data_IF_066924389701
#
_entry.id   IF_066924389701
#
_cell.length_a   1.000
_cell.length_b   1.000
_cell.length_c   1.000
_cell.angle_alpha   90.00
_cell.angle_beta   90.00
_cell.angle_gamma   90.00
#
_symmetry.space_group_name_H-M   'P 1'
#
loop_
_entity.id
_entity.type
_entity.pdbx_description
1 polymer ?
#
# COMPACT_ATOMS: atom_id res chain seq x y z
N UNK A 1 19.88 16.31 -25.48
CA UNK A 1 19.14 15.38 -25.24
C UNK A 1 18.67 15.25 -23.89
N UNK A 2 18.16 15.77 -22.98
CA UNK A 2 17.42 15.41 -21.93
C UNK A 2 17.15 14.02 -21.80
N UNK A 3 18.11 12.78 -21.55
CA UNK A 3 17.12 11.98 -21.10
C UNK A 3 16.25 12.22 -19.98
N UNK A 4 14.94 11.84 -19.93
CA UNK A 4 13.94 12.05 -18.69
C UNK A 4 14.01 10.89 -18.10
N UNK A 5 14.99 11.42 -17.07
CA UNK A 5 15.00 10.29 -15.95
C UNK A 5 14.09 10.82 -14.85
N UNK A 6 12.52 10.69 -15.28
CA UNK A 6 11.77 10.87 -14.28
C UNK A 6 12.60 9.54 -13.27
N UNK A 7 12.69 9.87 -12.36
CA UNK A 7 12.96 8.75 -11.28
C UNK A 7 11.78 7.87 -11.01
N UNK A 8 12.09 6.84 -11.28
CA UNK A 8 10.57 5.97 -11.21
C UNK A 8 10.37 5.27 -9.91
N UNK A 9 10.31 6.03 -9.05
CA UNK A 9 10.07 6.29 -7.40
C UNK A 9 8.75 5.11 -7.17
N UNK A 10 7.62 5.03 -8.21
CA UNK A 10 7.10 3.57 -8.53
C UNK A 10 7.84 2.23 -8.00
N UNK A 11 8.64 2.55 -9.44
CA UNK A 11 9.42 0.78 -9.32
C UNK A 11 10.58 0.54 -8.27
N UNK A 12 11.24 1.69 -8.01
CA UNK A 12 11.86 1.18 -6.67
C UNK A 12 10.97 1.54 -5.31
N UNK A 13 9.63 1.61 -5.16
CA UNK A 13 9.02 1.33 -4.44
C UNK A 13 8.19 -0.11 -4.66
N UNK A 14 7.99 -0.58 -5.96
CA UNK A 14 7.67 -2.18 -6.10
C UNK A 14 8.38 -2.94 -5.71
N UNK A 15 9.95 -2.11 -5.63
CA UNK A 15 10.92 -2.96 -5.56
C UNK A 15 11.33 -3.82 -4.24
N UNK A 16 11.63 -2.65 -3.34
CA UNK A 16 11.36 -2.27 -1.78
C UNK A 16 10.07 -3.44 -1.23
N UNK A 17 9.29 -3.16 -1.71
CA UNK A 17 7.82 -3.95 -1.26
C UNK A 17 7.72 -5.18 -1.84
N UNK A 18 8.63 -5.21 -2.77
CA UNK A 18 8.46 -7.08 -3.02
C UNK A 18 9.63 -7.83 -2.19
N UNK A 19 10.64 -6.83 -2.25
CA UNK A 19 12.09 -8.02 -1.72
C UNK A 19 11.67 -8.24 -0.73
N UNK A 20 10.72 -7.59 0.41
CA UNK A 20 11.12 -8.17 1.51
C UNK A 20 9.34 -8.45 2.28
N UNK A 21 8.84 -9.53 2.20
CA UNK A 21 7.26 -9.93 2.55
C UNK A 21 7.44 -10.06 3.91
N UNK A 22 8.93 -10.28 4.60
CA UNK A 22 8.88 -10.18 6.42
C UNK A 22 9.03 -8.87 6.59
N UNK A 23 9.77 -7.55 6.07
CA UNK A 23 9.69 -6.69 6.66
C UNK A 23 8.20 -5.89 6.80
N UNK A 24 7.86 -5.80 8.28
CA UNK A 24 6.74 -5.11 8.55
C UNK A 24 6.97 -3.63 7.63
N UNK A 25 6.70 -3.32 6.78
CA UNK A 25 5.83 -2.01 6.43
C UNK A 25 5.56 -1.07 7.76
N UNK A 26 6.81 0.27 7.82
CA UNK A 26 6.60 0.83 9.09
C UNK A 26 5.50 2.21 8.55
N UNK A 27 5.47 2.93 9.66
CA UNK A 27 4.68 3.93 9.91
C UNK A 27 4.81 5.39 8.67
N UNK A 28 6.53 5.07 8.84
CA UNK A 28 7.24 6.31 7.84
C UNK A 28 7.19 6.06 6.80
N UNK A 29 7.30 4.37 5.96
CA UNK A 29 7.31 4.18 4.73
C UNK A 29 5.78 4.45 4.03
N UNK A 30 5.11 3.55 5.03
CA UNK A 30 3.12 4.12 4.92
C UNK A 30 3.24 5.59 4.65
N UNK A 31 3.36 6.80 5.64
CA UNK A 31 3.25 7.78 5.43
C UNK A 31 3.59 8.70 3.67
N UNK A 32 5.06 8.19 3.28
CA UNK A 32 5.90 8.60 2.19
C UNK A 32 4.87 7.79 1.27
N UNK A 33 4.49 6.88 0.80
CA UNK A 33 3.76 6.37 0.47
C UNK A 33 2.36 6.53 -0.37
N UNK A 34 1.64 7.31 1.20
CA UNK A 34 0.23 7.94 1.34
C UNK A 34 0.46 9.23 0.51
N UNK A 35 2.11 10.37 0.37
CA UNK A 35 1.96 11.66 0.09
C UNK A 35 1.74 11.00 -1.42
N UNK A 36 2.83 10.35 -2.00
CA UNK A 36 3.12 9.97 -3.15
C UNK A 36 1.38 9.61 -3.90
N UNK A 37 0.81 8.48 -3.19
CA UNK A 37 -0.14 8.24 -3.32
C UNK A 37 -1.30 9.21 -3.66
N UNK A 38 -1.73 9.78 -2.83
CA UNK A 38 -2.53 11.32 -3.16
C UNK A 38 -3.36 11.53 -4.22
N UNK A 39 -1.85 11.68 -5.29
CA UNK A 39 -2.36 11.52 -6.66
C UNK A 39 -3.55 10.34 -7.30
N UNK A 40 -4.64 9.99 -6.94
CA UNK A 40 -5.06 9.17 -7.10
C UNK A 40 -5.22 9.00 -8.62
N UNK A 41 -4.45 8.70 -9.46
CA UNK A 41 -4.30 8.32 -10.69
C UNK A 41 -4.16 6.68 -11.30
N UNK A 42 -5.14 6.27 -12.35
CA UNK A 42 -5.24 4.85 -12.61
C UNK A 42 -3.70 4.37 -12.60
N UNK A 43 -2.86 4.37 -12.76
CA UNK A 43 -1.31 4.14 -13.11
C UNK A 43 -1.17 3.33 -11.33
N UNK A 44 -1.53 4.33 -10.04
CA UNK A 44 -1.52 3.89 -9.00
C UNK A 44 -2.25 3.19 -8.01
N UNK A 45 -3.67 2.56 -8.92
CA UNK A 45 -4.35 2.15 -8.29
C UNK A 45 -3.93 0.48 -8.17
N UNK A 46 -2.88 -0.50 -8.72
CA UNK A 46 -2.44 -1.52 -8.41
C UNK A 46 -1.51 -1.13 -6.85
N UNK A 47 -0.79 -0.10 -6.68
CA UNK A 47 -0.26 0.35 -5.93
C UNK A 47 -0.98 0.53 -4.25
N UNK A 48 -1.72 1.15 -4.62
CA UNK A 48 -3.09 1.68 -3.98
C UNK A 48 -3.38 0.21 -3.24
N UNK A 49 -3.69 -0.57 -3.90
CA UNK A 49 -4.44 -1.79 -3.25
C UNK A 49 -2.99 -2.64 -2.63
N UNK A 50 -1.85 -2.71 -3.10
CA UNK A 50 -0.63 -3.43 -2.16
C UNK A 50 -0.42 -2.99 -1.19
N UNK A 51 -0.41 -1.57 -1.29
CA UNK A 51 0.20 -0.81 -0.06
C UNK A 51 -1.14 -0.78 1.12
N UNK A 52 -2.49 -0.57 0.31
CA UNK A 52 -3.33 -1.04 1.53
C UNK A 52 -3.57 -2.49 1.48
N UNK A 53 -3.03 -3.38 1.17
CA UNK A 53 -2.76 -5.26 1.56
C UNK A 53 -1.58 -5.52 3.14
N UNK A 54 -0.38 -4.38 2.72
CA UNK A 54 0.46 -4.82 3.08
C UNK A 54 0.36 -4.08 4.52
N UNK A 55 -0.21 -2.45 4.98
CA UNK A 55 -0.94 -1.65 5.85
C UNK A 55 -1.63 -2.89 6.74
N UNK A 56 -2.99 -4.07 6.02
CA UNK A 56 -4.05 -4.22 6.69
C UNK A 56 -3.24 -5.31 8.06
N UNK A 57 -2.01 -5.87 7.14
CA UNK A 57 -1.50 -7.09 7.94
C UNK A 57 -0.37 -6.33 9.01
N UNK A 58 0.30 -5.30 8.99
CA UNK A 58 1.17 -4.79 9.77
C UNK A 58 0.59 -3.77 10.49
N UNK A 59 0.16 -3.06 10.21
CA UNK A 59 -1.04 -1.50 10.49
C UNK A 59 -1.63 -0.96 10.67
N UNK A 60 -3.40 -2.21 10.99
CA UNK A 60 -4.68 -2.62 10.63
C UNK A 60 -5.12 -1.05 11.23
N UNK A 61 -4.71 -0.58 11.95
CA UNK A 61 -5.28 1.11 12.58
C UNK A 61 -4.90 2.07 10.72
N UNK A 62 -3.60 2.29 10.38
CA UNK A 62 -3.36 3.04 9.34
C UNK A 62 -4.71 2.63 8.36
N UNK A 63 -4.56 1.21 7.85
CA UNK A 63 -5.57 1.00 7.03
C UNK A 63 -7.06 1.15 6.98
N UNK A 64 -6.98 1.11 8.37
CA UNK A 64 -8.21 1.16 8.50
C UNK A 64 -9.21 3.02 8.43
N UNK A 65 -8.11 4.25 9.01
CA UNK A 65 -7.87 5.32 8.72
C UNK A 65 -7.46 5.56 7.43
N UNK A 66 -7.11 5.07 6.16
CA UNK A 66 -7.08 5.58 4.95
C UNK A 66 -8.59 4.89 4.72
N UNK A 67 -8.99 4.31 5.03
CA UNK A 67 -9.96 3.46 4.22
C UNK A 67 -11.25 4.38 4.41
N UNK A 68 -11.75 4.48 6.16
CA UNK A 68 -12.00 5.77 6.67
C UNK A 68 -12.16 7.14 6.36
N UNK A 69 -10.89 7.41 5.67
CA UNK A 69 -10.33 8.69 5.36
C UNK A 69 -11.06 8.55 3.45
N UNK A 70 -11.03 8.04 3.05
CA UNK A 70 -11.20 7.73 1.60
C UNK A 70 -10.66 8.21 0.37
N UNK A 71 -8.84 7.89 1.28
CA UNK A 71 -7.88 8.70 0.46
C UNK A 71 -7.78 7.60 -0.92
N UNK A 72 -7.48 6.85 -1.19
CA UNK A 72 -7.99 5.54 -2.11
C UNK A 72 -9.09 5.50 -3.30
N UNK A 73 -9.06 5.25 -4.04
CA UNK A 73 -10.33 5.34 -4.87
C UNK A 73 -10.15 4.11 -5.99
N UNK A 74 -9.19 4.05 -6.69
CA UNK A 74 -8.60 2.90 -7.54
C UNK A 74 -7.90 1.32 -6.70
N UNK A 75 -8.32 1.47 -5.61
CA UNK A 75 -8.12 0.05 -5.06
C UNK A 75 -8.78 -0.64 -5.34
N UNK A 76 -8.66 -2.14 -5.63
CA UNK A 76 -8.96 -2.98 -5.09
C UNK A 76 -10.12 -3.68 -4.61
N UNK A 77 -10.98 -3.18 -4.49
CA UNK A 77 -11.99 -3.60 -3.29
C UNK A 77 -12.51 -5.44 -2.95
N UNK A 78 -12.33 -6.09 -3.81
CA UNK A 78 -12.53 -7.73 -3.63
C UNK A 78 -10.99 -7.89 -3.02
N UNK A 79 -9.86 -7.77 -3.42
CA UNK A 79 -8.84 -8.17 -2.81
C UNK A 79 -8.38 -7.67 -1.40
N UNK A 80 -8.55 -6.45 -1.59
CA UNK A 80 -8.27 -5.76 0.22
C UNK A 80 -9.23 -6.76 1.02
N UNK A 81 -10.69 -7.20 0.62
CA UNK A 81 -11.79 -7.45 1.56
C UNK A 81 -10.90 -8.93 2.21
N UNK A 82 -10.43 -9.43 1.09
CA UNK A 82 -9.80 -11.32 1.09
C UNK A 82 -8.47 -10.64 2.11
N UNK A 83 -7.83 -9.78 1.87
CA UNK A 83 -6.80 -9.77 2.76
C UNK A 83 -7.06 -9.32 4.32
N UNK A 84 -8.17 -8.39 4.25
CA UNK A 84 -8.79 -7.90 5.69
C UNK A 84 -9.09 -9.42 6.47
N UNK A 85 -9.83 -10.08 5.81
CA UNK A 85 -10.49 -11.63 6.31
C UNK A 85 -9.28 -12.09 7.02
N UNK A 86 -8.26 -12.13 5.98
CA UNK A 86 -6.87 -13.20 6.11
C UNK A 86 -5.65 -12.34 7.15
N UNK A 87 -5.68 -11.43 7.24
CA UNK A 87 -5.33 -10.54 8.35
C UNK A 87 -6.06 -10.39 10.12
N UNK A 88 -7.09 -10.91 9.99
CA UNK A 88 -8.09 -10.44 11.10
C UNK A 88 -7.90 -12.38 11.74
N UNK A 89 -7.82 -13.43 10.61
CA UNK A 89 -7.43 -14.38 10.85
C UNK A 89 -5.91 -14.90 11.08
N UNK A 90 -5.14 -14.26 10.54
CA UNK A 90 -3.33 -13.87 11.26
C UNK A 90 -3.35 -13.54 12.32
N UNK A 91 -3.67 -12.52 12.83
CA UNK A 91 -4.01 -11.42 14.20
C UNK A 91 -4.44 -12.52 15.45
N UNK A 92 -5.14 -13.89 14.97
CA UNK A 92 -5.87 -14.35 15.98
C UNK A 92 -5.18 -15.38 15.60
N UNK A 93 -3.69 -15.96 15.39
CA UNK A 93 -3.02 -16.92 14.78
C UNK A 93 -2.14 -17.07 15.63
N UNK A 94 -1.33 -15.76 16.35
CA UNK A 94 0.06 -15.38 17.41
C UNK A 94 -0.36 -15.82 18.87
#
# INVERSE_FOLDING_TARGET
MEVGYTPDYLFLLQTILQTDPQRNMNREETAFLLDVLKTTILEHAYLQTKVLGINLVTLPNVADAILANGMFCHYDRPRIAQLFEKAGLYMRAQ
#
